data_IF_967118657024
#
_entry.id   IF_967118657024
#
_cell.length_a   1.000
_cell.length_b   1.000
_cell.length_c   1.000
_cell.angle_alpha   90.00
_cell.angle_beta   90.00
_cell.angle_gamma   90.00
#
_symmetry.space_group_name_H-M   'P 1'
#
loop_
_entity.id
_entity.type
_entity.pdbx_description
1 polymer ?
#
# COMPACT_ATOMS: atom_id res chain seq x y z
N UNK A 1 16.23 -26.51 5.90
CA UNK A 1 15.14 -26.95 6.98
C UNK A 1 13.85 -26.59 5.65
N UNK A 2 14.30 -26.33 4.50
CA UNK A 2 12.94 -25.77 3.47
C UNK A 2 12.18 -24.91 3.97
N UNK A 3 12.18 -23.93 4.70
CA UNK A 3 11.19 -22.88 4.88
C UNK A 3 11.30 -21.72 4.10
N UNK A 4 10.81 -20.59 3.89
CA UNK A 4 11.12 -19.13 2.94
C UNK A 4 10.86 -18.43 4.20
N UNK A 5 12.22 -17.74 3.37
CA UNK A 5 12.71 -15.98 4.16
C UNK A 5 12.82 -15.03 3.32
N UNK A 6 11.75 -14.21 3.42
CA UNK A 6 12.10 -12.79 2.53
C UNK A 6 11.82 -11.62 3.90
N UNK A 7 11.70 -10.05 2.65
CA UNK A 7 11.61 -9.20 2.98
C UNK A 7 10.88 -8.41 2.24
N UNK A 8 10.36 -7.01 2.62
CA UNK A 8 10.18 -6.28 2.19
C UNK A 8 9.71 -4.63 2.77
N UNK A 9 9.55 -3.46 1.85
CA UNK A 9 9.15 -2.32 2.14
C UNK A 9 8.66 -1.48 1.53
N UNK A 10 8.19 -0.89 2.59
CA UNK A 10 6.96 -0.25 1.94
C UNK A 10 7.38 1.69 2.10
N UNK A 11 6.08 2.67 2.42
CA UNK A 11 6.66 3.96 2.69
C UNK A 11 7.00 4.14 4.29
N UNK A 12 6.09 2.90 5.28
CA UNK A 12 6.02 3.37 6.32
C UNK A 12 6.56 2.24 7.53
N UNK A 13 6.72 0.90 7.06
CA UNK A 13 7.48 -0.06 7.37
C UNK A 13 8.35 -1.23 6.33
N UNK A 14 9.28 -1.85 7.24
CA UNK A 14 9.73 -2.60 6.69
C UNK A 14 9.95 -4.09 7.33
N UNK A 15 9.14 -5.50 7.09
CA UNK A 15 8.85 -6.54 7.25
C UNK A 15 9.81 -7.55 6.92
N UNK A 16 10.38 -8.16 7.55
CA UNK A 16 11.41 -9.35 7.73
C UNK A 16 10.32 -10.73 7.83
N UNK A 17 10.27 -11.54 7.67
CA UNK A 17 9.76 -12.95 7.40
C UNK A 17 10.04 -14.03 7.01
N UNK A 18 9.44 -14.96 7.96
CA UNK A 18 9.61 -16.50 7.31
C UNK A 18 8.99 -17.41 7.23
N UNK A 19 8.69 -18.51 6.74
CA UNK A 19 7.66 -19.42 6.22
C UNK A 19 8.27 -20.87 6.63
N UNK A 20 7.79 -21.88 7.34
CA UNK A 20 8.62 -22.77 7.91
C UNK A 20 7.42 -23.75 8.49
N UNK A 21 8.03 -25.01 8.49
CA UNK A 21 7.16 -26.14 8.99
C UNK A 21 7.41 -25.81 10.58
N UNK A 22 6.23 -26.20 11.56
CA UNK A 22 5.99 -26.11 13.08
C UNK A 22 7.40 -26.67 14.29
N UNK A 23 8.20 -27.37 13.30
CA UNK A 23 9.08 -28.13 14.51
C UNK A 23 10.40 -26.85 14.34
N UNK A 24 10.35 -25.80 13.66
CA UNK A 24 11.82 -24.97 13.27
C UNK A 24 11.64 -23.90 13.79
N UNK A 25 10.81 -23.20 14.81
CA UNK A 25 10.53 -21.94 15.38
C UNK A 25 11.23 -21.18 15.82
N UNK A 26 12.13 -21.88 16.95
CA UNK A 26 13.40 -21.39 17.20
C UNK A 26 14.66 -20.66 16.37
N UNK A 27 14.91 -22.00 15.49
CA UNK A 27 15.81 -21.43 14.45
C UNK A 27 15.10 -20.39 13.83
N UNK A 28 13.86 -20.11 13.12
CA UNK A 28 13.63 -19.57 12.35
C UNK A 28 13.97 -17.94 12.99
N UNK A 29 13.37 -18.15 14.46
CA UNK A 29 13.60 -16.78 15.56
C UNK A 29 15.00 -16.27 15.32
N UNK A 30 15.67 -17.32 16.01
CA UNK A 30 17.54 -17.18 15.86
C UNK A 30 17.66 -16.63 14.77
N UNK A 31 17.56 -16.39 13.80
CA UNK A 31 17.43 -16.48 12.00
C UNK A 31 17.41 -15.05 11.59
N UNK A 32 15.90 -14.94 12.17
CA UNK A 32 15.58 -13.20 12.03
C UNK A 32 16.14 -12.57 13.10
N UNK A 33 16.73 -12.97 14.27
CA UNK A 33 16.89 -11.86 15.34
C UNK A 33 18.41 -11.29 15.00
N UNK A 34 18.97 -12.63 14.29
CA UNK A 34 20.77 -12.29 13.96
C UNK A 34 20.50 -11.18 12.41
N UNK A 35 19.40 -11.47 11.34
CA UNK A 35 19.59 -10.42 10.25
C UNK A 35 18.86 -9.06 11.04
N UNK A 36 17.88 -9.24 11.53
CA UNK A 36 17.15 -7.62 11.47
C UNK A 36 18.57 -7.13 12.95
N UNK A 37 18.76 -7.73 14.12
CA UNK A 37 19.60 -6.71 15.00
C UNK A 37 21.47 -6.84 14.44
N UNK A 38 21.65 -7.96 14.12
CA UNK A 38 23.11 -8.36 13.95
C UNK A 38 24.04 -8.36 12.49
N UNK A 39 22.99 -7.87 11.57
CA UNK A 39 23.85 -7.23 10.41
C UNK A 39 24.78 -6.62 10.35
N UNK A 40 25.69 -6.64 9.52
CA UNK A 40 27.21 -5.54 9.73
C UNK A 40 27.59 -4.62 8.33
N UNK A 41 26.41 -4.85 7.47
CA UNK A 41 26.21 -4.56 6.22
C UNK A 41 27.75 -3.75 5.64
N UNK A 42 29.05 -4.46 5.72
CA UNK A 42 29.96 -4.44 4.97
C UNK A 42 30.43 -3.76 3.76
N UNK A 43 31.07 -2.47 3.51
CA UNK A 43 30.99 -1.66 2.74
C UNK A 43 30.76 -2.50 0.91
N UNK A 44 32.08 -3.53 0.79
CA UNK A 44 31.68 -3.72 -0.55
C UNK A 44 30.44 -4.96 -0.73
N UNK A 45 29.56 -5.39 0.10
CA UNK A 45 28.29 -5.45 0.07
C UNK A 45 27.27 -4.45 -0.41
N UNK A 46 27.41 -3.48 0.30
CA UNK A 46 26.34 -2.09 0.13
C UNK A 46 26.98 -1.80 -1.47
N UNK A 47 28.36 -2.45 -1.84
CA UNK A 47 28.28 -1.43 -3.08
C UNK A 47 28.34 -2.28 -4.39
N UNK A 48 27.71 -3.86 -4.23
CA UNK A 48 27.47 -4.76 -5.16
C UNK A 48 25.79 -4.16 -4.85
N UNK A 49 24.94 -4.09 -4.28
CA UNK A 49 23.91 -4.21 -3.95
C UNK A 49 23.45 -2.64 -4.06
N UNK A 50 23.91 -1.43 -4.57
CA UNK A 50 23.40 -0.24 -4.70
C UNK A 50 23.56 -0.76 -6.33
N UNK A 51 24.37 -1.27 -6.97
CA UNK A 51 24.41 -1.55 -8.64
C UNK A 51 23.09 -2.67 -8.80
N UNK A 52 22.66 -4.16 -8.03
CA UNK A 52 21.84 -4.05 -8.50
C UNK A 52 20.10 -3.00 -8.01
N UNK A 53 20.32 -2.28 -7.16
CA UNK A 53 18.75 -1.43 -7.14
C UNK A 53 19.04 -0.56 -8.57
N UNK A 54 20.13 -0.15 -8.48
CA UNK A 54 19.98 0.99 -9.98
C UNK A 54 19.63 0.46 -10.82
N UNK A 55 20.23 -0.97 -11.55
CA UNK A 55 19.17 -1.79 -12.63
C UNK A 55 17.77 -2.03 -11.92
N UNK A 56 17.31 -2.41 -11.22
CA UNK A 56 15.90 -2.35 -11.15
C UNK A 56 15.32 -1.01 -10.55
N UNK A 57 15.96 0.28 -10.67
CA UNK A 57 15.33 1.46 -10.94
C UNK A 57 14.89 2.03 -12.76
N UNK A 58 16.20 1.02 -13.33
CA UNK A 58 16.12 1.15 -14.89
C UNK A 58 15.14 0.14 -15.54
N UNK A 59 15.03 -0.79 -14.72
CA UNK A 59 13.80 -1.98 -15.02
C UNK A 59 12.34 -0.80 -14.62
N UNK A 60 11.94 -0.14 -13.53
CA UNK A 60 11.11 0.36 -13.45
C UNK A 60 10.63 1.95 -14.27
N UNK A 61 11.87 2.38 -14.64
CA UNK A 61 11.70 3.51 -15.70
C UNK A 61 11.77 3.03 -17.12
N UNK A 62 11.83 1.69 -17.38
CA UNK A 62 11.29 1.35 -18.65
C UNK A 62 9.73 0.66 -18.91
N UNK A 63 9.32 0.39 -17.28
CA UNK A 63 8.21 0.61 -17.58
C UNK A 63 6.77 1.44 -16.99
N UNK A 64 6.52 2.06 -17.83
CA UNK A 64 5.89 3.16 -17.70
C UNK A 64 4.73 2.93 -16.97
N UNK A 65 4.03 1.82 -17.37
CA UNK A 65 2.30 0.93 -16.52
C UNK A 65 2.85 1.20 -14.66
N UNK A 66 4.23 0.87 -14.06
CA UNK A 66 4.66 1.01 -12.90
C UNK A 66 4.66 2.22 -12.51
N UNK A 67 5.95 2.89 -13.39
CA UNK A 67 6.60 3.99 -13.02
C UNK A 67 5.43 5.12 -12.88
N UNK A 68 4.56 5.20 -12.99
CA UNK A 68 3.72 6.42 -13.37
C UNK A 68 2.68 6.51 -11.81
N UNK A 69 2.69 5.60 -11.05
CA UNK A 69 2.12 4.90 -9.74
C UNK A 69 3.58 5.71 -8.79
N UNK A 70 4.63 5.89 -8.76
CA UNK A 70 5.66 6.75 -8.03
C UNK A 70 5.42 8.19 -8.27
N UNK A 71 5.38 8.58 -9.55
CA UNK A 71 5.45 9.60 -10.18
C UNK A 71 4.07 10.50 -9.63
N UNK A 72 3.24 10.00 -9.60
CA UNK A 72 1.60 9.86 -9.58
C UNK A 72 1.27 10.37 -7.52
N UNK A 73 2.22 9.70 -6.71
CA UNK A 73 2.29 9.96 -5.44
C UNK A 73 3.59 10.81 -5.58
N UNK A 74 4.70 10.88 -6.10
CA UNK A 74 5.43 12.42 -5.97
C UNK A 74 4.58 13.60 -6.35
N UNK A 75 3.76 12.96 -7.03
CA UNK A 75 2.86 14.52 -7.50
C UNK A 75 1.68 14.97 -6.33
N UNK A 76 1.28 13.90 -5.61
CA UNK A 76 0.09 14.32 -4.49
C UNK A 76 0.78 14.66 -3.38
N UNK A 77 1.82 14.33 -3.10
CA UNK A 77 2.73 14.28 -1.71
C UNK A 77 4.25 15.48 -2.04
N UNK A 78 4.12 16.34 -3.11
CA UNK A 78 5.22 17.39 -3.12
C UNK A 78 5.55 17.12 -2.19
N UNK A 79 7.37 17.30 -1.72
CA UNK A 79 8.34 18.28 -1.04
C UNK A 79 8.02 17.43 0.04
N UNK A 80 7.39 16.28 0.64
CA UNK A 80 7.32 15.30 1.77
C UNK A 80 7.64 14.01 1.25
N UNK A 81 8.10 13.47 2.11
CA UNK A 81 9.01 12.14 2.28
C UNK A 81 8.11 10.84 1.41
N UNK A 82 6.85 10.75 2.04
CA UNK A 82 5.64 10.11 1.23
C UNK A 82 5.67 9.94 -0.59
N UNK A 83 6.03 11.10 -0.90
CA UNK A 83 6.58 11.20 -2.38
C UNK A 83 7.23 10.48 -3.15
N UNK A 84 8.70 10.77 -2.43
CA UNK A 84 9.12 9.70 -2.49
C UNK A 84 9.90 8.56 -3.56
N UNK A 85 10.33 7.96 -4.56
CA UNK A 85 10.46 6.81 -4.76
C UNK A 85 11.03 5.82 -4.06
N UNK A 86 11.23 4.70 -3.13
CA UNK A 86 11.17 4.30 -2.06
C UNK A 86 12.59 3.46 -2.57
N UNK A 87 12.81 2.94 -3.87
CA UNK A 87 14.43 2.48 -4.34
C UNK A 87 15.22 3.69 -4.42
N UNK A 88 14.73 5.15 -3.94
CA UNK A 88 15.93 6.18 -3.83
C UNK A 88 16.21 6.81 -5.62
N UNK A 89 17.44 7.03 -5.24
CA UNK A 89 17.86 8.04 -6.91
C UNK A 89 19.74 7.35 -6.60
N UNK A 90 20.03 7.09 -7.84
CA UNK A 90 21.40 6.32 -8.51
C UNK A 90 22.29 7.41 -7.43
N UNK A 91 22.63 8.60 -7.68
CA UNK A 91 23.69 9.34 -7.22
C UNK A 91 23.68 8.99 -5.56
N UNK A 92 22.27 9.03 -4.82
CA UNK A 92 22.16 8.96 -3.41
C UNK A 92 22.66 7.61 -3.05
N UNK A 93 21.83 6.67 -3.83
CA UNK A 93 22.59 5.09 -3.76
C UNK A 93 23.71 4.90 -3.47
N UNK A 94 25.25 5.31 -4.36
CA UNK A 94 26.62 5.30 -4.85
C UNK A 94 27.12 6.22 -3.51
N UNK A 95 26.49 7.15 -2.84
CA UNK A 95 27.10 7.78 -1.93
C UNK A 95 27.17 7.08 -0.35
N UNK A 96 26.14 6.43 0.27
CA UNK A 96 25.80 5.45 1.53
C UNK A 96 27.29 4.57 1.74
N UNK A 97 27.61 4.64 3.16
CA UNK A 97 28.59 3.94 3.40
C UNK A 97 27.87 3.19 4.63
N UNK A 98 28.76 1.92 5.04
CA UNK A 98 28.00 1.03 6.17
C UNK A 98 27.54 1.85 7.30
N UNK A 99 28.24 3.19 7.84
CA UNK A 99 27.48 4.23 8.83
C UNK A 99 26.62 4.34 8.86
N UNK A 100 26.03 5.04 7.37
CA UNK A 100 24.70 5.16 6.96
C UNK A 100 23.75 4.18 7.73
N UNK A 101 23.96 3.23 6.78
CA UNK A 101 22.65 2.23 7.06
C UNK A 101 23.12 1.73 8.60
N UNK A 102 23.90 1.49 9.10
CA UNK A 102 23.89 0.87 10.64
C UNK A 102 23.79 2.31 11.71
N UNK A 103 23.57 3.84 11.34
CA UNK A 103 22.85 4.63 11.75
C UNK A 103 21.32 4.78 11.58
N UNK A 104 20.86 4.48 10.85
CA UNK A 104 19.38 4.57 10.19
C UNK A 104 18.93 2.79 11.01
N UNK A 105 19.65 1.80 10.98
CA UNK A 105 19.12 0.55 12.10
C UNK A 105 19.11 1.09 13.40
N UNK A 106 20.34 1.26 13.66
CA UNK A 106 20.31 1.90 15.39
C UNK A 106 19.07 3.09 15.30
N UNK A 107 19.01 3.49 14.66
CA UNK A 107 17.65 4.81 15.01
C UNK A 107 16.13 4.42 15.38
N UNK A 108 16.12 3.09 14.25
CA UNK A 108 14.88 2.72 13.81
C UNK A 108 14.62 0.94 13.76
N UNK A 109 15.53 0.53 14.36
CA UNK A 109 15.40 -1.22 14.39
C UNK A 109 15.72 -1.09 15.77
N UNK A 110 14.46 -0.77 16.68
CA UNK A 110 14.34 -0.55 18.00
C UNK A 110 13.06 -1.50 18.67
N UNK A 111 13.43 -2.12 19.80
CA UNK A 111 11.97 -2.55 20.40
C UNK A 111 10.71 -2.09 20.09
N UNK A 112 10.83 -0.75 20.42
CA UNK A 112 9.82 -0.16 21.18
C UNK A 112 9.05 0.50 19.57
N UNK A 113 9.50 0.25 18.53
CA UNK A 113 9.27 0.55 16.73
C UNK A 113 9.23 -0.45 16.39
N UNK A 114 9.45 -1.75 16.70
CA UNK A 114 8.63 -3.30 16.59
C UNK A 114 7.89 -4.00 16.81
N UNK A 115 7.09 -4.90 16.03
CA UNK A 115 6.26 -5.99 16.21
C UNK A 115 7.05 -7.29 15.82
N UNK A 116 7.39 -8.62 17.04
CA UNK A 116 7.69 -9.63 16.78
C UNK A 116 5.82 -10.12 17.14
N UNK A 117 5.91 -10.91 15.57
CA UNK A 117 4.32 -11.54 15.28
C UNK A 117 5.19 -13.59 15.22
N UNK A 118 4.49 -13.92 15.90
CA UNK A 118 4.12 -15.25 14.98
C UNK A 118 2.80 -16.14 15.30
N UNK A 119 2.11 -16.97 13.67
CA UNK A 119 1.12 -17.71 13.68
C UNK A 119 1.79 -18.95 13.80
N UNK A 120 0.64 -19.98 14.13
CA UNK A 120 1.09 -20.92 14.29
C UNK A 120 0.53 -22.15 15.48
N UNK A 121 0.41 -22.92 15.30
CA UNK A 121 0.25 -24.40 16.73
C UNK A 121 0.89 -24.14 17.57
N UNK A 122 1.49 -23.24 17.97
CA UNK A 122 2.47 -22.72 19.37
C UNK A 122 1.87 -22.21 20.66
N UNK A 123 2.06 -22.74 21.60
CA UNK A 123 1.58 -22.63 23.05
C UNK A 123 2.91 -21.22 23.28
N UNK A 124 1.77 -20.02 23.77
CA UNK A 124 2.13 -18.50 23.58
C UNK A 124 3.16 -18.47 24.83
N UNK A 125 3.60 -18.87 25.84
CA UNK A 125 4.49 -18.97 26.82
C UNK A 125 6.00 -19.45 26.16
N UNK A 126 5.49 -20.80 25.15
CA UNK A 126 7.16 -21.02 24.72
C UNK A 126 7.21 -20.14 23.62
N UNK A 127 6.71 -19.31 22.90
CA UNK A 127 7.07 -18.12 22.61
C UNK A 127 7.78 -16.90 23.05
N UNK A 128 7.48 -16.71 24.44
CA UNK A 128 7.80 -15.30 24.79
C UNK A 128 8.84 -16.00 25.41
N UNK A 129 8.88 -17.61 25.81
CA UNK A 129 10.30 -18.24 26.08
C UNK A 129 11.73 -17.79 25.09
N UNK A 130 11.16 -18.06 24.08
CA UNK A 130 12.22 -18.14 23.05
C UNK A 130 12.63 -16.77 22.50
N UNK A 131 11.60 -15.86 22.79
CA UNK A 131 11.73 -14.24 22.20
C UNK A 131 12.72 -13.72 23.48
N UNK A 132 12.25 -13.92 24.53
CA UNK A 132 13.14 -13.52 25.61
C UNK A 132 14.86 -13.87 25.80
N UNK A 133 14.88 -15.24 25.00
CA UNK A 133 16.08 -16.18 25.03
C UNK A 133 16.83 -15.57 23.54
N UNK A 134 16.56 -15.26 22.58
CA UNK A 134 16.83 -14.95 21.50
C UNK A 134 17.10 -12.99 21.29
N UNK A 135 16.44 -12.32 21.84
CA UNK A 135 16.11 -10.78 21.50
C UNK A 135 16.13 -9.97 22.93
N UNK A 136 16.72 -10.59 24.04
CA UNK A 136 16.93 -10.12 25.38
C UNK A 136 17.67 -9.09 25.44
N UNK A 137 18.80 -9.41 24.80
CA UNK A 137 20.20 -8.71 25.06
C UNK A 137 20.12 -7.16 24.08
N UNK A 138 19.21 -7.31 23.44
CA UNK A 138 18.97 -5.71 22.49
C UNK A 138 18.50 -4.85 23.42
N UNK A 139 18.88 -3.99 23.18
CA UNK A 139 18.99 -2.26 24.22
C UNK A 139 17.67 -1.82 23.33
N UNK A 140 16.14 -1.27 24.64
CA UNK A 140 15.12 -0.16 24.06
C UNK A 140 15.73 0.81 24.09
N UNK A 141 15.96 1.11 22.98
CA UNK A 141 15.90 2.85 23.12
C UNK A 141 14.54 3.48 22.81
N UNK A 142 14.12 4.51 23.08
CA UNK A 142 12.86 5.30 22.53
C UNK A 142 13.76 5.75 21.33
N UNK A 143 12.54 5.36 20.35
CA UNK A 143 12.54 6.25 19.50
C UNK A 143 11.81 7.74 19.17
N UNK A 144 12.14 8.62 18.75
CA UNK A 144 11.58 10.00 18.54
C UNK A 144 10.81 9.99 16.81
N UNK A 145 9.67 9.48 16.62
CA UNK A 145 9.05 9.61 15.44
C UNK A 145 8.13 10.81 15.26
N UNK A 146 8.67 11.41 15.21
CA UNK A 146 7.66 12.75 15.26
C UNK A 146 7.65 12.63 13.55
N UNK A 147 6.42 12.67 12.82
CA UNK A 147 6.00 12.80 11.42
C UNK A 147 5.68 13.83 11.39
N UNK A 148 6.23 14.60 9.98
CA UNK A 148 5.33 15.88 9.66
C UNK A 148 4.44 15.66 8.57
N UNK A 149 3.04 16.68 8.95
CA UNK A 149 2.39 16.00 8.21
C UNK A 149 2.36 16.54 6.59
N UNK A 150 1.85 16.25 5.75
CA UNK A 150 2.43 16.72 4.40
C UNK A 150 1.63 17.96 4.13
N UNK A 151 2.36 18.57 3.72
CA UNK A 151 2.13 20.28 3.33
C UNK A 151 0.48 19.82 2.61
N UNK A 152 -0.39 21.42 2.56
CA UNK A 152 -1.31 21.33 1.65
C UNK A 152 -1.28 20.97 0.22
N UNK A 153 -2.69 20.33 0.11
CA UNK A 153 -2.69 19.67 -1.44
C UNK A 153 -3.09 20.16 -2.27
N UNK A 154 -2.50 20.45 -3.89
CA UNK A 154 -2.92 21.36 -4.45
C UNK A 154 -3.27 20.35 -5.69
N UNK A 155 -4.11 20.17 -6.42
CA UNK A 155 -4.69 19.28 -7.17
C UNK A 155 -3.77 19.79 -8.78
N UNK A 156 -3.55 19.02 -9.58
CA UNK A 156 -2.65 19.14 -10.63
C UNK A 156 -3.18 18.98 -11.45
N UNK A 157 -2.56 18.95 -13.29
CA UNK A 157 -2.59 18.05 -14.30
C UNK A 157 -1.50 18.33 -14.84
N UNK A 158 -0.81 17.09 -15.20
CA UNK A 158 0.41 16.81 -15.84
C UNK A 158 0.20 16.13 -16.83
N UNK A 159 0.81 16.07 -18.02
CA UNK A 159 0.84 15.26 -19.49
C UNK A 159 2.75 14.96 -19.70
N UNK A 160 3.19 14.22 -19.16
CA UNK A 160 4.72 14.04 -19.27
C UNK A 160 4.79 13.05 -20.76
N UNK A 161 5.33 13.24 -21.32
CA UNK A 161 5.76 12.82 -22.93
C UNK A 161 6.43 11.83 -22.39
N UNK A 162 6.30 10.83 -23.20
CA UNK A 162 6.95 8.88 -22.94
C UNK A 162 6.88 8.37 -24.06
N UNK A 163 7.90 7.65 -24.69
CA UNK A 163 8.12 7.04 -25.65
C UNK A 163 6.91 5.32 -25.62
N UNK A 164 5.84 5.83 -25.46
CA UNK A 164 4.83 4.41 -24.83
C UNK A 164 3.97 4.42 -26.49
N UNK A 165 3.62 3.56 -26.41
CA UNK A 165 2.71 2.40 -27.40
C UNK A 165 1.09 3.07 -26.85
N UNK A 166 1.30 3.01 -25.50
CA UNK A 166 0.06 3.35 -25.11
C UNK A 166 -0.22 4.29 -23.97
N UNK A 167 -1.28 4.86 -23.65
CA UNK A 167 -1.40 6.52 -22.91
C UNK A 167 -1.60 5.41 -21.25
N UNK A 168 -0.85 5.73 -20.67
CA UNK A 168 -1.01 5.97 -18.98
C UNK A 168 -1.48 6.63 -18.17
N UNK A 169 -2.42 6.92 -17.62
CA UNK A 169 -3.31 7.64 -16.89
C UNK A 169 -3.59 7.31 -15.76
N UNK A 170 -3.13 8.61 -14.41
CA UNK A 170 -3.41 8.20 -13.59
C UNK A 170 -4.02 9.67 -12.73
N UNK A 171 -5.98 8.63 -12.42
CA UNK A 171 -6.58 9.94 -11.70
C UNK A 171 -6.83 9.75 -10.37
N UNK A 172 -6.56 10.85 -9.22
CA UNK A 172 -6.45 10.78 -8.25
C UNK A 172 -6.52 12.09 -7.13
N UNK A 173 -6.60 11.86 -6.04
CA UNK A 173 -6.29 12.50 -5.05
C UNK A 173 -5.20 11.86 -3.51
N UNK A 174 -4.78 12.72 -2.51
CA UNK A 174 -4.78 12.70 -0.89
C UNK A 174 -6.44 11.75 -0.59
N UNK A 175 -6.15 10.51 -0.06
CA UNK A 175 -7.32 10.04 0.57
C UNK A 175 -7.15 10.15 2.46
N UNK A 176 -7.99 9.36 2.65
CA UNK A 176 -8.15 9.17 4.33
C UNK A 176 -6.94 8.49 4.85
N UNK A 177 -6.44 9.04 6.36
CA UNK A 177 -5.51 8.47 7.03
C UNK A 177 -5.86 6.84 7.72
N UNK A 178 -4.95 5.79 7.96
CA UNK A 178 -5.31 5.01 8.94
C UNK A 178 -6.02 4.90 10.02
N UNK A 179 -6.31 5.81 10.78
CA UNK A 179 -7.04 6.39 11.63
C UNK A 179 -8.53 6.72 11.12
N UNK A 180 -8.83 7.69 9.93
CA UNK A 180 -10.47 8.17 9.89
C UNK A 180 -11.35 7.07 9.88
N UNK A 181 -13.05 7.68 10.45
CA UNK A 181 -13.64 6.79 10.45
C UNK A 181 -14.41 6.51 9.21
N UNK A 182 -14.16 7.36 8.16
CA UNK A 182 -14.52 7.58 6.52
C UNK A 182 -13.66 6.64 5.87
N UNK A 183 -12.81 6.32 6.50
CA UNK A 183 -11.68 5.22 5.21
C UNK A 183 -12.61 4.08 4.79
N UNK A 184 -13.44 3.12 5.49
CA UNK A 184 -14.10 2.29 5.26
C UNK A 184 -15.52 2.12 4.77
N UNK A 185 -15.90 3.70 4.45
CA UNK A 185 -16.41 3.92 3.45
C UNK A 185 -16.06 4.49 1.95
N UNK A 186 -14.79 4.83 2.28
CA UNK A 186 -14.20 4.93 0.76
C UNK A 186 -13.54 3.81 0.52
N UNK A 187 -12.68 2.57 1.21
CA UNK A 187 -13.00 1.29 0.82
C UNK A 187 -13.67 0.66 -0.04
N UNK A 188 -15.28 0.87 0.90
CA UNK A 188 -16.45 0.15 -0.19
C UNK A 188 -16.43 1.00 -1.71
N UNK A 189 -16.44 2.11 -2.13
CA UNK A 189 -16.64 3.06 -2.49
C UNK A 189 -15.84 2.59 -4.21
N UNK A 190 -14.37 2.56 -3.21
CA UNK A 190 -13.02 1.90 -4.03
C UNK A 190 -13.48 0.50 -4.74
N UNK A 191 -13.40 -0.06 -4.16
CA UNK A 191 -14.36 -1.79 -4.59
C UNK A 191 -15.38 -1.84 -5.71
N UNK A 192 -16.28 -0.66 -5.38
CA UNK A 192 -17.55 -0.46 -6.44
C UNK A 192 -16.94 -0.24 -7.99
N UNK A 193 -16.14 1.03 -7.60
CA UNK A 193 -15.94 1.85 -8.79
C UNK A 193 -14.52 1.09 -9.68
N UNK A 194 -13.27 0.18 -8.91
CA UNK A 194 -13.07 0.10 -9.75
C UNK A 194 -11.67 -1.13 -9.45
N UNK A 195 -12.39 -1.97 -8.01
CA UNK A 195 -11.99 -3.06 -7.52
C UNK A 195 -11.82 -4.46 -8.50
N UNK A 196 -11.03 -5.71 -7.62
CA UNK A 196 -10.96 -6.34 -8.21
C UNK A 196 -11.77 -7.05 -9.32
N UNK A 197 -13.54 -6.87 -9.27
CA UNK A 197 -14.59 -7.72 -9.54
C UNK A 197 -14.05 -7.51 -10.84
N UNK A 198 -14.75 -7.76 -11.48
CA UNK A 198 -15.49 -7.24 -13.27
C UNK A 198 -16.71 -6.44 -13.47
N UNK A 199 -17.42 -6.82 -12.26
CA UNK A 199 -18.51 -5.92 -11.88
C UNK A 199 -18.49 -4.53 -11.44
N UNK A 200 -17.04 -4.12 -11.53
CA UNK A 200 -17.16 -2.63 -10.98
C UNK A 200 -16.94 -1.60 -12.04
N UNK A 201 -17.45 -0.54 -11.92
CA UNK A 201 -18.13 0.56 -12.47
C UNK A 201 -17.30 1.41 -14.01
N UNK A 202 -16.07 1.08 -13.42
CA UNK A 202 -14.76 1.47 -14.62
C UNK A 202 -14.38 0.15 -15.55
N UNK A 203 -14.42 -0.89 -14.44
CA UNK A 203 -14.52 -2.20 -15.91
C UNK A 203 -15.75 -2.05 -16.80
N UNK A 204 -16.82 -2.36 -15.90
CA UNK A 204 -17.63 -2.52 -17.05
C UNK A 204 -18.14 -1.00 -18.36
N UNK A 205 -17.85 0.24 -17.60
CA UNK A 205 -17.78 1.70 -18.30
C UNK A 205 -16.52 1.00 -19.88
N UNK A 206 -15.25 1.30 -19.11
CA UNK A 206 -14.31 1.14 -20.43
C UNK A 206 -14.00 -0.04 -20.59
N UNK A 207 -14.05 -1.16 -20.36
CA UNK A 207 -13.04 -2.25 -20.90
C UNK A 207 -14.71 -3.13 -21.00
N UNK A 208 -15.57 -3.54 -20.46
CA UNK A 208 -16.52 -4.84 -21.10
C UNK A 208 -17.58 -4.21 -22.14
N UNK A 209 -17.91 -2.89 -21.93
CA UNK A 209 -18.67 -2.66 -22.79
C UNK A 209 -18.13 -1.94 -24.31
N UNK A 210 -16.99 -1.63 -23.93
CA UNK A 210 -16.26 -0.52 -25.25
C UNK A 210 -14.67 -1.02 -25.57
N UNK A 211 -14.29 -1.90 -24.30
CA UNK A 211 -12.98 -2.66 -25.09
C UNK A 211 -11.91 -1.05 -25.13
N UNK A 212 -12.61 -0.14 -24.50
CA UNK A 212 -11.15 1.02 -24.83
C UNK A 212 -10.04 0.46 -23.86
N UNK A 213 -10.01 -0.07 -22.66
CA UNK A 213 -8.39 -0.26 -21.74
C UNK A 213 -8.82 -1.77 -21.45
N UNK A 214 -7.15 -2.23 -22.10
CA UNK A 214 -6.94 -3.59 -21.29
C UNK A 214 -6.78 -3.83 -19.32
N UNK A 215 -6.67 -2.94 -18.80
CA UNK A 215 -6.45 -3.18 -17.32
C UNK A 215 -7.19 -1.38 -17.35
N UNK A 216 -7.96 -1.44 -16.39
CA UNK A 216 -8.31 -0.74 -15.38
C UNK A 216 -8.24 -0.53 -13.87
N UNK A 217 -7.71 0.02 -12.64
CA UNK A 217 -8.23 -0.49 -11.56
C UNK A 217 -8.30 1.10 -10.79
N UNK A 218 -8.92 1.04 -9.45
CA UNK A 218 -8.82 1.77 -8.44
C UNK A 218 -8.10 0.98 -7.27
N UNK A 219 -7.46 1.97 -6.86
CA UNK A 219 -6.64 1.39 -5.56
C UNK A 219 -6.48 2.80 -4.13
N UNK A 220 -6.44 2.32 -3.14
CA UNK A 220 -6.32 3.17 -1.73
C UNK A 220 -5.68 3.08 -1.07
N UNK A 221 -4.37 3.31 -0.34
CA UNK A 221 -3.56 3.85 0.14
C UNK A 221 -3.77 4.20 1.47
N UNK A 222 -4.05 3.45 3.12
CA UNK A 222 -3.49 4.32 3.74
C UNK A 222 -3.01 4.81 4.74
N UNK A 223 -2.02 5.80 4.65
CA UNK A 223 -0.71 5.91 5.67
C UNK A 223 -1.45 6.44 7.00
N UNK A 224 -0.65 6.81 8.01
CA UNK A 224 -0.91 6.73 9.42
C UNK A 224 -1.14 7.51 9.46
N UNK A 225 -0.77 8.89 9.10
CA UNK A 225 -1.17 10.54 8.69
C UNK A 225 -1.70 11.48 7.63
N UNK A 226 -2.02 10.08 6.29
CA UNK A 226 -2.95 10.93 5.16
C UNK A 226 -3.42 9.45 4.60
N UNK A 227 -3.71 9.52 3.24
CA UNK A 227 -3.93 8.24 2.45
C UNK A 227 -3.73 8.93 1.02
N UNK A 228 -3.82 8.10 -0.10
CA UNK A 228 -3.72 8.17 -1.56
C UNK A 228 -4.72 7.39 -1.85
N UNK A 229 -5.74 8.12 -3.20
CA UNK A 229 -6.47 7.49 -3.75
C UNK A 229 -6.23 7.34 -5.45
N UNK A 230 -6.52 6.60 -6.23
CA UNK A 230 -5.87 6.89 -7.51
C UNK A 230 -6.54 5.92 -8.19
N UNK A 231 -7.20 5.90 -9.31
CA UNK A 231 -7.74 4.95 -10.44
C UNK A 231 -6.46 5.32 -11.31
N UNK A 232 -6.02 4.33 -12.25
CA UNK A 232 -5.10 3.75 -13.30
C UNK A 232 -6.02 3.19 -14.26
N UNK A 233 -6.00 3.45 -15.33
CA UNK A 233 -6.17 2.81 -17.06
C UNK A 233 -4.65 3.03 -17.91
N UNK A 234 -4.49 1.78 -18.83
CA UNK A 234 -3.85 2.19 -19.76
C UNK A 234 -4.77 1.77 -21.10
N UNK A 235 -4.41 2.69 -21.99
CA UNK A 235 -5.58 3.05 -23.30
C UNK A 235 -4.73 3.40 -24.72
N UNK A 236 -5.20 3.28 -25.68
CA UNK A 236 -4.72 3.67 -27.03
C UNK A 236 -4.62 5.20 -26.95
N UNK A 237 -3.61 6.22 -27.72
CA UNK A 237 -3.40 7.58 -27.67
C UNK A 237 -4.67 8.40 -28.13
N UNK A 238 -5.69 7.69 -28.79
CA UNK A 238 -6.85 8.34 -29.74
C UNK A 238 -8.21 8.06 -28.60
N UNK A 239 -8.00 7.14 -28.11
CA UNK A 239 -8.74 6.67 -26.93
C UNK A 239 -8.87 7.40 -25.60
N UNK A 240 -7.44 7.94 -25.15
CA UNK A 240 -7.38 8.91 -23.64
C UNK A 240 -8.84 9.42 -23.54
N UNK A 241 -8.78 10.66 -24.51
CA UNK A 241 -9.88 11.21 -24.13
C UNK A 241 -10.91 10.79 -23.73
N UNK A 242 -11.40 10.15 -24.30
CA UNK A 242 -12.94 9.35 -24.42
C UNK A 242 -13.08 8.50 -22.61
N UNK A 243 -11.66 7.67 -22.70
CA UNK A 243 -11.94 7.15 -20.96
C UNK A 243 -11.37 8.05 -20.00
N UNK A 244 -10.82 9.25 -20.57
CA UNK A 244 -11.31 10.27 -19.13
C UNK A 244 -12.42 10.60 -19.09
N UNK A 245 -13.75 11.29 -20.07
CA UNK A 245 -14.65 11.73 -19.69
C UNK A 245 -15.97 10.28 -19.08
N UNK A 246 -15.16 9.49 -19.83
CA UNK A 246 -16.27 8.21 -19.36
C UNK A 246 -15.96 7.85 -17.50
N UNK A 247 -14.33 7.76 -17.09
CA UNK A 247 -14.07 7.68 -15.95
C UNK A 247 -14.61 8.94 -14.91
N UNK A 248 -14.47 10.13 -15.55
CA UNK A 248 -15.52 11.29 -14.72
C UNK A 248 -16.69 11.27 -14.60
N UNK A 249 -17.43 10.58 -16.00
CA UNK A 249 -19.16 10.66 -16.12
C UNK A 249 -19.33 9.39 -14.58
N UNK A 250 -18.80 8.58 -14.64
CA UNK A 250 -19.34 7.53 -13.64
C UNK A 250 -18.63 7.88 -11.92
N UNK A 251 -17.32 8.81 -11.58
CA UNK A 251 -16.97 10.06 -10.68
C UNK A 251 -18.32 10.28 -10.13
N UNK A 252 -18.69 11.41 -10.83
CA UNK A 252 -19.81 12.15 -11.48
C UNK A 252 -21.29 11.70 -10.51
N UNK A 253 -21.70 9.99 -11.27
CA UNK A 253 -22.56 9.60 -11.24
C UNK A 253 -22.81 9.03 -9.65
N UNK A 254 -21.15 8.83 -8.80
CA UNK A 254 -21.27 8.43 -7.58
C UNK A 254 -21.58 9.28 -6.62
N UNK A 255 -21.32 10.76 -7.04
CA UNK A 255 -21.82 11.67 -6.54
C UNK A 255 -22.45 12.03 -5.95
N UNK A 256 -23.63 12.37 -7.43
CA UNK A 256 -24.90 12.82 -7.49
C UNK A 256 -26.10 11.65 -7.17
N UNK A 257 -25.65 10.92 -7.26
CA UNK A 257 -26.84 9.09 -7.35
C UNK A 257 -26.21 8.61 -5.82
N UNK A 258 -27.56 8.29 -4.87
CA UNK A 258 -27.55 7.15 -3.89
C UNK A 258 -27.62 6.04 -4.42
N UNK A 259 -26.65 5.19 -3.82
CA UNK A 259 -26.93 4.15 -3.75
C UNK A 259 -28.50 3.28 -3.28
N UNK A 260 -29.31 2.63 -3.90
CA UNK A 260 -30.55 1.94 -3.22
C UNK A 260 -29.88 0.68 -2.65
N UNK A 261 -31.16 0.70 -1.85
CA UNK A 261 -30.57 -0.33 -0.57
C UNK A 261 -30.22 -1.43 -1.02
N UNK A 262 -30.55 -2.13 -2.29
CA UNK A 262 -30.10 -3.27 -2.58
C UNK A 262 -28.71 -3.46 -3.29
N UNK A 263 -28.34 -2.32 -4.03
CA UNK A 263 -27.15 -2.23 -4.66
C UNK A 263 -26.36 -1.91 -3.26
N UNK A 264 -26.59 -1.10 -2.11
CA UNK A 264 -25.58 -1.40 -1.18
C UNK A 264 -25.43 -2.27 -0.25
N UNK A 265 -26.96 -3.28 -0.52
CA UNK A 265 -26.44 -4.80 0.05
C UNK A 265 -25.46 -5.80 -0.72
N UNK A 266 -25.73 -5.41 -2.16
CA UNK A 266 -24.77 -6.18 -2.70
C UNK A 266 -23.24 -5.86 -3.04
N UNK A 267 -22.97 -4.76 -2.79
CA UNK A 267 -21.50 -4.08 -2.66
C UNK A 267 -21.26 -4.62 -1.21
N UNK A 268 -21.98 -4.50 0.06
CA UNK A 268 -20.99 -5.21 1.44
C UNK A 268 -20.74 -6.77 1.14
N UNK A 269 -21.96 -7.23 0.77
CA UNK A 269 -21.49 -8.85 0.72
C UNK A 269 -20.46 -8.93 0.01
N UNK A 270 -20.18 -8.13 -1.49
CA UNK A 270 -19.32 -8.74 -2.49
C UNK A 270 -17.52 -8.37 -1.29
N UNK A 271 -17.61 -6.86 -1.09
CA UNK A 271 -16.38 -6.66 -0.51
C UNK A 271 -16.26 -7.67 0.99
N UNK A 272 -17.34 -8.22 1.69
CA UNK A 272 -17.24 -9.16 2.96
C UNK A 272 -16.72 -10.41 1.53
N UNK A 273 -17.24 -10.75 0.97
CA UNK A 273 -16.81 -12.05 0.55
C UNK A 273 -15.29 -12.06 0.21
N UNK A 274 -14.99 -10.77 -0.77
CA UNK A 274 -13.22 -11.02 -0.81
C UNK A 274 -12.65 -10.77 0.24
N UNK A 275 -13.08 -10.21 1.28
CA UNK A 275 -11.87 -10.29 2.10
C UNK A 275 -12.20 -11.42 2.90
N UNK A 276 -13.17 -12.35 3.18
CA UNK A 276 -13.42 -13.47 3.08
C UNK A 276 -12.24 -14.81 2.95
N UNK A 277 -12.27 -14.83 1.42
CA UNK A 277 -11.59 -15.90 0.55
C UNK A 277 -10.24 -14.77 1.22
N UNK A 278 -9.65 -13.63 0.72
CA UNK A 278 -8.65 -13.14 1.11
C UNK A 278 -7.62 -13.44 2.29
N UNK A 279 -8.57 -13.65 3.26
CA UNK A 279 -8.02 -14.07 5.07
C UNK A 279 -7.95 -15.74 4.89
N UNK A 280 -7.71 -16.63 4.03
CA UNK A 280 -7.81 -17.79 3.82
C UNK A 280 -6.26 -18.31 3.48
N UNK A 281 -4.89 -17.19 3.10
CA UNK A 281 -4.18 -17.36 2.30
C UNK A 281 -3.76 -16.79 3.90
N UNK A 282 -3.04 -17.75 4.78
CA UNK A 282 -2.32 -18.42 5.73
C UNK A 282 -0.72 -16.61 6.30
N UNK A 283 -0.15 -16.61 4.89
CA UNK A 283 1.20 -15.54 5.19
C UNK A 283 0.31 -13.88 4.79
N UNK A 284 -0.37 -13.82 4.04
CA UNK A 284 -1.23 -12.35 3.97
C UNK A 284 -1.65 -11.91 4.98
N UNK A 285 -2.59 -12.89 5.94
CA UNK A 285 -3.29 -12.81 6.97
C UNK A 285 -2.37 -12.60 8.26
N UNK A 286 -1.31 -13.66 8.10
CA UNK A 286 -0.28 -13.16 9.42
C UNK A 286 0.49 -11.39 8.74
N UNK A 287 0.63 -11.32 8.22
CA UNK A 287 1.10 -10.12 7.47
C UNK A 287 0.25 -9.15 8.34
N UNK A 288 -0.66 -9.29 7.12
CA UNK A 288 -1.49 -7.93 7.75
C UNK A 288 -1.91 -7.92 9.08
N UNK A 289 -2.43 -8.96 10.09
CA UNK A 289 -2.39 -8.95 11.56
C UNK A 289 -1.07 -7.92 12.04
N UNK A 290 0.11 -8.75 11.34
CA UNK A 290 1.16 -7.99 12.44
C UNK A 290 1.52 -6.09 11.99
N UNK A 291 0.97 -5.53 10.74
CA UNK A 291 1.18 -4.39 10.41
C UNK A 291 -0.41 -3.85 11.65
N UNK A 292 -1.63 -4.30 11.70
CA UNK A 292 -2.44 -4.35 12.14
C UNK A 292 -2.15 -3.54 13.66
N UNK A 293 -1.24 -4.49 14.15
CA UNK A 293 -0.88 -4.53 15.43
C UNK A 293 0.32 -2.92 15.46
N UNK A 294 1.05 -3.08 14.41
CA UNK A 294 1.82 -2.23 14.85
C UNK A 294 1.48 -0.46 14.64
N UNK A 295 0.35 -0.82 14.14
CA UNK A 295 0.18 0.69 13.53
C UNK A 295 -1.24 1.20 14.78
N UNK A 296 -1.69 0.09 15.11
CA UNK A 296 -2.93 0.46 16.16
C UNK A 296 -2.67 -0.19 17.51
N UNK A 297 -1.98 -1.08 17.59
CA UNK A 297 -1.45 -1.81 19.18
C UNK A 297 -2.82 -2.20 19.75
N UNK A 298 -3.48 -3.13 18.78
CA UNK A 298 -4.35 -3.69 18.86
C UNK A 298 -5.11 -4.75 17.66
N UNK A 299 -5.45 -6.10 18.44
CA UNK A 299 -5.83 -7.20 17.70
C UNK A 299 -7.41 -6.47 16.95
N UNK A 300 -7.43 -6.89 15.25
CA UNK A 300 -8.71 -6.37 14.71
C UNK A 300 -8.59 -7.68 13.88
N UNK A 301 -10.33 -8.29 14.30
CA UNK A 301 -10.97 -9.45 14.17
C UNK A 301 -11.81 -9.59 12.68
N UNK A 302 -11.77 -9.96 11.98
CA UNK A 302 -12.01 -10.20 10.25
C UNK A 302 -13.89 -9.95 10.75
N UNK A 303 -14.43 -10.49 11.78
CA UNK A 303 -16.07 -9.73 12.24
C UNK A 303 -16.13 -8.42 12.46
N UNK A 304 -14.95 -8.19 13.39
CA UNK A 304 -14.93 -6.65 13.42
C UNK A 304 -15.27 -5.68 12.02
N UNK A 305 -14.24 -5.84 11.20
CA UNK A 305 -14.38 -5.05 10.22
C UNK A 305 -15.30 -5.65 9.19
N UNK A 306 -16.23 -7.20 9.04
CA UNK A 306 -17.14 -7.13 8.68
C UNK A 306 -18.51 -6.16 9.37
N UNK A 307 -18.77 -6.35 10.30
CA UNK A 307 -19.38 -5.47 11.43
C UNK A 307 -19.33 -3.69 10.85
N UNK A 308 -18.18 -3.41 10.82
CA UNK A 308 -17.99 -2.01 10.48
C UNK A 308 -18.67 -1.89 8.64
N UNK A 309 -18.72 -2.75 8.00
CA UNK A 309 -19.28 -2.52 6.52
C UNK A 309 -20.35 -2.99 6.31
N UNK A 310 -20.54 -3.51 7.15
CA UNK A 310 -22.40 -3.65 7.56
C UNK A 310 -23.11 -2.50 7.66
N UNK A 311 -22.21 -1.71 8.96
CA UNK A 311 -22.99 -0.58 9.33
C UNK A 311 -22.92 0.92 8.34
N UNK A 312 -22.62 0.55 7.63
CA UNK A 312 -22.33 1.70 6.55
C UNK A 312 -23.69 1.72 5.84
N UNK A 313 -24.00 3.16 5.98
CA UNK A 313 -25.22 3.66 4.97
C UNK A 313 -24.67 4.23 3.61
N UNK A 314 -26.13 4.23 2.50
CA UNK A 314 -25.98 5.04 1.43
C UNK A 314 -25.42 6.40 1.96
N UNK A 315 -25.93 7.00 2.83
CA UNK A 315 -25.73 8.48 2.96
C UNK A 315 -24.04 8.57 3.61
N UNK A 316 -23.49 7.82 4.26
CA UNK A 316 -22.52 8.01 4.47
C UNK A 316 -21.32 7.63 3.01
N UNK A 317 -21.82 6.50 2.29
CA UNK A 317 -20.96 6.25 0.88
C UNK A 317 -21.67 8.05 0.17
N UNK A 318 -22.63 8.67 0.00
CA UNK A 318 -22.53 9.51 -1.01
C UNK A 318 -22.05 10.87 -0.52
N UNK A 319 -21.70 11.37 1.17
CA UNK A 319 -21.18 11.94 1.61
C UNK A 319 -19.37 12.09 1.33
N UNK A 320 -18.75 10.81 1.49
CA UNK A 320 -17.67 10.43 1.26
C UNK A 320 -17.37 10.50 -0.17
N UNK A 321 -18.40 9.97 -1.36
CA UNK A 321 -17.45 10.09 -2.66
C UNK A 321 -17.84 11.82 -3.36
N UNK A 322 -18.86 12.78 -2.32
CA UNK A 322 -18.54 13.97 -3.40
C UNK A 322 -17.06 14.24 -2.18
N UNK A 323 -16.73 14.19 -0.97
CA UNK A 323 -15.46 14.62 -0.31
C UNK A 323 -14.45 14.20 -1.55
N UNK A 324 -14.32 13.07 -2.05
CA UNK A 324 -13.42 12.52 -2.54
C UNK A 324 -13.26 12.32 -4.02
N UNK A 325 -14.57 12.58 -4.81
CA UNK A 325 -14.36 12.29 -6.48
C UNK A 325 -14.83 13.42 -6.96
N UNK A 326 -15.05 14.47 -6.39
CA UNK A 326 -14.85 16.06 -7.02
C UNK A 326 -13.58 16.66 -7.61
N UNK A 327 -14.04 16.47 -8.83
CA UNK A 327 -13.13 16.61 -10.15
C UNK A 327 -12.24 17.99 -9.80
N UNK A 328 -12.81 18.74 -9.40
CA UNK A 328 -11.72 20.33 -8.89
C UNK A 328 -10.81 19.29 -7.44
N UNK A 329 -10.63 18.56 -6.80
CA UNK A 329 -9.91 18.12 -5.75
C UNK A 329 -9.20 16.88 -6.23
N UNK A 330 -9.28 16.44 -7.50
CA UNK A 330 -8.11 15.26 -8.36
C UNK A 330 -7.20 15.80 -9.20
N UNK A 331 -6.52 15.14 -8.93
CA UNK A 331 -4.78 14.81 -9.87
C UNK A 331 -5.07 14.05 -10.68
N UNK A 332 -4.53 14.63 -12.32
CA UNK A 332 -4.43 13.96 -13.75
C UNK A 332 -3.55 14.00 -13.77
N UNK A 333 -1.52 13.09 -13.69
CA UNK A 333 -0.82 12.62 -14.64
C UNK A 333 -1.07 11.68 -15.59
N UNK A 334 -0.59 11.90 -16.98
CA UNK A 334 -0.41 11.26 -18.85
C UNK A 334 0.86 11.14 -18.86
N UNK A 335 1.03 10.48 -19.21
CA UNK A 335 2.22 9.56 -20.15
C UNK A 335 1.68 9.05 -21.73
N UNK A 336 1.87 9.79 -22.31
CA UNK A 336 1.97 9.63 -23.59
C UNK A 336 3.08 10.31 -24.29
#
# INVERSE_FOLDING_TARGET
MGGDLNAYTNKEETVVYAAFLTGHLERALELLGDIVFHSTFPQHEIEKETEVIIDEIQSYEDNPSELIFDDFEDMIFRNHPLGRNILGKPELLRSFRTEDVLSFTRRFYQPGNMVFFVQGPYDFKKIIRLAEKHLSDIPAVTVDNQRMPPPLYVPERLVVPKDTHQAHVMIGSRGYNAYDDKRTALYLLNNVLGGPGMNSKLNVSLRERRGLVYNVESNLTSYTDTGAFCIYFGTDIEDMDTCLKLTYKELKRMRDVKMTSSQLAAAKKQLIGQIGVASDNFENNALGMAKTYLHYHKYESSESVFHRIEALTAEQLLEVANEMFAEEYLSTLIYK
#
